data_IF_788479688488
#
_entry.id   IF_788479688488
#
_cell.length_a   1.000
_cell.length_b   1.000
_cell.length_c   1.000
_cell.angle_alpha   90.00
_cell.angle_beta   90.00
_cell.angle_gamma   90.00
#
_symmetry.space_group_name_H-M   'P 1'
#
loop_
_entity.id
_entity.type
_entity.pdbx_description
1 polymer ?
#
# COMPACT_ATOMS: atom_id res chain seq x y z
N UNK A 1 -35.02 -8.43 0.66
CA UNK A 1 -33.87 -9.90 0.00
C UNK A 1 -32.99 -10.35 1.38
N UNK A 2 -32.67 -11.09 1.74
CA UNK A 2 -32.01 -11.67 2.96
C UNK A 2 -30.47 -11.08 1.97
N UNK A 3 -29.46 -10.12 2.62
CA UNK A 3 -28.33 -9.91 2.39
C UNK A 3 -28.10 -11.65 2.06
N UNK A 4 -27.01 -11.98 1.18
CA UNK A 4 -26.00 -12.94 1.01
C UNK A 4 -24.97 -12.92 2.46
N UNK A 5 -24.75 -13.98 2.82
CA UNK A 5 -23.52 -13.72 3.82
C UNK A 5 -22.32 -13.37 3.29
N UNK A 6 -21.02 -12.99 4.22
CA UNK A 6 -20.08 -12.77 3.65
C UNK A 6 -19.23 -14.07 3.41
N UNK A 7 -18.50 -14.63 2.69
CA UNK A 7 -17.46 -15.65 2.91
C UNK A 7 -16.28 -15.27 3.11
N UNK A 8 -15.51 -16.32 4.03
CA UNK A 8 -14.32 -16.14 4.25
C UNK A 8 -13.32 -16.91 3.43
N UNK A 9 -12.53 -16.37 2.29
CA UNK A 9 -11.62 -17.40 1.38
C UNK A 9 -10.27 -17.23 1.95
N UNK A 10 -9.89 -16.89 3.32
CA UNK A 10 -8.48 -16.93 3.82
C UNK A 10 -8.08 -17.80 3.70
N UNK A 11 -8.64 -19.16 3.71
CA UNK A 11 -8.19 -20.90 3.46
C UNK A 11 -7.64 -21.27 1.97
N UNK A 12 -8.37 -20.59 1.05
CA UNK A 12 -8.80 -20.85 -0.34
C UNK A 12 -8.52 -19.34 -0.97
N UNK A 13 -7.42 -18.80 -1.35
CA UNK A 13 -7.36 -17.53 -1.80
C UNK A 13 -6.76 -17.22 -3.33
N UNK A 14 -6.88 -18.64 -4.06
CA UNK A 14 -6.57 -19.03 -5.36
C UNK A 14 -8.16 -18.65 -6.02
N UNK A 15 -8.89 -19.90 -5.47
CA UNK A 15 -10.45 -19.57 -5.56
C UNK A 15 -11.11 -18.59 -5.33
N UNK A 16 -10.74 -17.23 -4.36
CA UNK A 16 -10.90 -15.83 -4.43
C UNK A 16 -10.63 -15.22 -5.80
N UNK A 17 -9.10 -15.31 -5.73
CA UNK A 17 -8.86 -14.77 -7.19
C UNK A 17 -9.63 -15.00 -8.35
N UNK A 18 -9.99 -16.51 -8.64
CA UNK A 18 -10.44 -16.79 -9.77
C UNK A 18 -12.27 -15.85 -9.81
N UNK A 19 -12.51 -15.71 -8.90
CA UNK A 19 -14.03 -15.08 -8.25
C UNK A 19 -13.96 -13.61 -8.93
N UNK A 20 -13.06 -12.99 -8.56
CA UNK A 20 -12.98 -11.52 -7.84
C UNK A 20 -12.09 -10.92 -9.32
N UNK A 21 -10.86 -11.56 -9.40
CA UNK A 21 -10.26 -11.00 -10.36
C UNK A 21 -10.45 -10.07 -11.78
N UNK A 22 -11.60 -10.94 -12.60
CA UNK A 22 -12.24 -10.91 -13.73
C UNK A 22 -13.10 -9.07 -13.92
N UNK A 23 -13.85 -9.61 -12.37
CA UNK A 23 -14.43 -8.17 -12.48
C UNK A 23 -13.67 -6.77 -11.46
N UNK A 24 -12.78 -7.29 -11.17
CA UNK A 24 -11.80 -6.04 -10.72
C UNK A 24 -10.82 -5.34 -11.52
N UNK A 25 -10.24 -6.27 -12.88
CA UNK A 25 -9.51 -5.86 -13.56
C UNK A 25 -10.26 -4.96 -14.75
N UNK A 26 -12.02 -5.05 -14.64
CA UNK A 26 -12.27 -3.86 -15.61
C UNK A 26 -11.76 -2.58 -15.02
N UNK A 27 -11.97 -2.38 -13.66
CA UNK A 27 -11.20 -0.89 -12.91
C UNK A 27 -9.73 -1.62 -12.16
N UNK A 28 -8.67 -1.31 -12.81
CA UNK A 28 -7.54 -1.63 -12.46
C UNK A 28 -7.04 0.01 -11.66
N UNK A 29 -7.73 1.17 -11.81
CA UNK A 29 -7.29 2.03 -11.26
C UNK A 29 -7.84 1.89 -9.58
N UNK A 30 -8.95 1.77 -9.70
CA UNK A 30 -9.51 1.77 -8.58
C UNK A 30 -9.66 0.70 -7.72
N UNK A 31 -9.35 -0.54 -8.38
CA UNK A 31 -8.93 -1.63 -7.25
C UNK A 31 -7.28 -2.34 -7.54
N UNK A 32 -6.40 -1.35 -8.12
CA UNK A 32 -4.75 -1.80 -8.12
C UNK A 32 -4.28 -2.58 -6.93
N UNK A 33 -4.69 -2.08 -5.48
CA UNK A 33 -4.21 -2.35 -4.31
C UNK A 33 -4.83 -3.71 -4.41
N UNK A 34 -6.12 -4.29 -3.80
CA UNK A 34 -6.72 -5.41 -4.09
C UNK A 34 -5.93 -5.89 -5.58
N UNK A 35 -5.62 -6.04 -6.49
CA UNK A 35 -5.60 -6.32 -7.59
C UNK A 35 -3.50 -7.03 -7.45
N UNK A 36 -3.12 -6.31 -6.95
CA UNK A 36 -1.38 -5.92 -6.29
C UNK A 36 -1.37 -7.17 -5.37
N UNK A 37 -2.23 -7.30 -4.66
CA UNK A 37 -2.28 -7.94 -3.67
C UNK A 37 -2.25 -9.63 -4.15
N UNK A 38 -3.63 -9.99 -4.92
CA UNK A 38 -4.06 -11.13 -5.45
C UNK A 38 -3.18 -11.50 -6.94
N UNK A 39 -1.70 -10.89 -7.39
CA UNK A 39 -0.98 -11.00 -8.21
C UNK A 39 0.03 -12.08 -7.31
N UNK A 40 0.41 -11.92 -5.90
CA UNK A 40 0.97 -12.80 -5.38
C UNK A 40 0.60 -14.14 -4.90
N UNK A 41 -0.62 -14.20 -4.92
CA UNK A 41 -1.16 -15.81 -4.95
C UNK A 41 -0.49 -16.59 -6.06
N UNK A 42 -0.26 -17.64 -5.59
CA UNK A 42 0.28 -18.62 -6.44
C UNK A 42 2.24 -18.42 -7.16
N UNK A 43 2.50 -17.28 -6.15
CA UNK A 43 4.11 -17.01 -6.51
C UNK A 43 5.15 -18.15 -6.20
N UNK A 44 4.60 -19.17 -5.61
CA UNK A 44 4.97 -20.35 -4.70
C UNK A 44 5.71 -20.43 -3.31
N UNK A 45 5.06 -18.67 -2.89
CA UNK A 45 5.66 -18.61 -1.63
C UNK A 45 4.13 -17.93 -0.83
N UNK A 46 4.38 -18.84 0.65
CA UNK A 46 3.94 -18.44 1.54
C UNK A 46 2.89 -17.00 1.82
N UNK A 47 1.65 -16.81 1.24
CA UNK A 47 0.89 -15.48 1.32
C UNK A 47 0.14 -15.77 2.89
N UNK A 48 0.16 -14.83 3.72
CA UNK A 48 -0.69 -14.50 4.63
C UNK A 48 -1.87 -13.67 4.27
N UNK A 49 -2.79 -13.96 3.72
CA UNK A 49 -3.68 -12.89 2.99
C UNK A 49 -5.00 -13.66 3.51
N UNK A 50 -5.84 -12.90 4.34
CA UNK A 50 -7.64 -12.46 4.20
C UNK A 50 -8.21 -11.82 3.28
N UNK A 51 -9.18 -13.05 2.90
CA UNK A 51 -10.07 -12.33 1.54
C UNK A 51 -11.82 -12.55 2.21
N UNK A 52 -12.09 -11.49 2.32
CA UNK A 52 -13.76 -11.73 2.21
C UNK A 52 -14.66 -11.48 0.95
N UNK A 53 -15.44 -12.05 0.36
CA UNK A 53 -16.76 -11.57 -0.21
C UNK A 53 -17.83 -11.52 -0.14
N UNK A 54 -18.25 -10.01 -0.13
CA UNK A 54 -19.15 -9.41 0.38
C UNK A 54 -20.48 -9.40 -0.42
N UNK A 55 -20.62 -9.32 -1.48
CA UNK A 55 -21.44 -9.99 -2.61
C UNK A 55 -21.41 -10.81 -3.78
N UNK A 56 -21.55 -9.86 -5.07
CA UNK A 56 -21.22 -9.98 -5.97
C UNK A 56 -19.75 -10.17 -6.58
N UNK A 57 -18.96 -10.64 -8.12
CA UNK A 57 -17.97 -10.44 -8.16
C UNK A 57 -17.02 -8.88 -8.22
N UNK A 58 -16.26 -8.41 -7.11
CA UNK A 58 -15.58 -7.65 -7.36
C UNK A 58 -15.83 -6.76 -6.14
N UNK A 59 -17.25 -7.30 -5.42
CA UNK A 59 -17.37 -6.79 -4.16
C UNK A 59 -17.12 -7.48 -3.16
N UNK A 60 -15.79 -7.36 -2.93
CA UNK A 60 -14.70 -8.03 -1.70
C UNK A 60 -13.93 -7.26 -0.95
N UNK A 61 -12.80 -7.50 0.12
CA UNK A 61 -12.07 -6.50 0.64
C UNK A 61 -10.54 -7.83 1.36
N UNK A 62 -9.98 -7.63 1.08
CA UNK A 62 -8.16 -8.41 1.49
C UNK A 62 -7.57 -7.55 2.29
N UNK A 63 -6.86 -8.36 3.26
CA UNK A 63 -6.06 -7.95 4.49
C UNK A 63 -4.70 -8.70 4.00
N UNK A 64 -3.67 -8.40 3.44
CA UNK A 64 -1.80 -8.88 4.06
C UNK A 64 -1.68 -8.64 5.07
N UNK A 65 -0.81 -9.68 5.32
CA UNK A 65 0.40 -9.73 6.35
C UNK A 65 -0.24 -8.53 7.60
N UNK A 66 0.70 -7.76 7.96
CA UNK A 66 0.73 -6.28 9.03
C UNK A 66 -0.23 -5.37 8.19
N UNK A 67 -0.63 -5.35 6.95
CA UNK A 67 -1.16 -3.86 6.42
C UNK A 67 -2.34 -3.69 6.84
N UNK A 68 -2.74 -2.80 6.51
CA UNK A 68 -4.36 -2.48 6.48
C UNK A 68 -5.23 -3.22 5.67
N UNK A 69 -6.95 -2.75 6.01
CA UNK A 69 -7.61 -3.93 5.33
C UNK A 69 -8.13 -3.11 3.89
N UNK A 70 -7.90 -3.78 2.52
CA UNK A 70 -8.14 -3.01 2.12
C UNK A 70 -9.59 -3.08 1.35
N UNK A 71 -10.18 -2.16 0.84
CA UNK A 71 -11.64 -1.84 0.93
C UNK A 71 -12.02 -2.13 -0.80
N UNK A 72 -12.76 -2.99 -1.75
CA UNK A 72 -13.38 -2.70 -2.83
C UNK A 72 -14.42 -1.72 -2.77
N UNK A 73 -14.88 -1.93 -3.84
CA UNK A 73 -16.31 -0.81 -3.89
C UNK A 73 -17.02 -1.48 -3.54
N UNK A 74 -17.81 -1.15 -2.11
CA UNK A 74 -18.60 -1.83 -1.40
C UNK A 74 -19.97 -1.28 -0.74
N UNK A 75 -21.17 -1.60 -0.80
CA UNK A 75 -22.46 -0.90 -0.66
C UNK A 75 -22.04 -1.00 1.10
N UNK A 76 -22.82 -0.04 1.64
CA UNK A 76 -22.91 -0.10 2.89
C UNK A 76 -23.52 -0.54 3.77
N UNK A 77 -24.30 -2.04 3.86
CA UNK A 77 -24.59 -2.86 4.26
C UNK A 77 -23.33 -4.02 4.53
N UNK A 78 -22.93 -3.97 3.18
CA UNK A 78 -21.33 -4.75 2.98
C UNK A 78 -20.17 -4.58 4.03
N UNK A 79 -20.19 -3.27 4.13
CA UNK A 79 -19.18 -2.45 5.02
C UNK A 79 -19.63 -2.83 6.19
N UNK A 80 -20.99 -2.70 6.60
CA UNK A 80 -20.97 -3.14 8.46
C UNK A 80 -20.72 -4.20 8.48
N UNK A 81 -21.68 -5.29 7.51
CA UNK A 81 -21.01 -6.78 8.14
C UNK A 81 -19.23 -7.34 7.63
N UNK A 82 -18.39 -6.34 6.99
CA UNK A 82 -16.87 -6.80 7.55
C UNK A 82 -16.85 -5.65 8.66
N UNK A 83 -16.86 -4.68 9.42
CA UNK A 83 -16.94 -4.28 10.01
C UNK A 83 -17.15 -5.50 11.41
N UNK A 84 -18.46 -5.54 11.56
CA UNK A 84 -18.72 -7.10 12.77
C UNK A 84 -17.63 -8.31 12.40
N UNK A 85 -17.85 -8.77 11.41
CA UNK A 85 -16.50 -9.70 10.98
C UNK A 85 -15.02 -9.54 11.50
N UNK A 86 -14.58 -8.54 11.25
CA UNK A 86 -13.27 -7.91 11.68
C UNK A 86 -13.32 -6.99 13.14
N UNK A 87 -14.16 -7.24 13.62
CA UNK A 87 -13.65 -6.56 15.18
C UNK A 87 -13.37 -6.78 16.06
N UNK A 88 -12.87 -8.39 16.32
CA UNK A 88 -11.94 -8.74 16.65
C UNK A 88 -10.36 -9.01 16.38
N UNK A 89 -10.42 -8.84 15.13
CA UNK A 89 -9.28 -8.68 14.54
C UNK A 89 -7.95 -7.81 14.75
N UNK A 90 -6.59 -7.93 14.50
CA UNK A 90 -5.96 -7.20 14.54
C UNK A 90 -5.12 -6.71 13.23
N UNK A 91 -5.10 -5.39 13.26
CA UNK A 91 -4.82 -4.51 11.62
C UNK A 91 -5.04 -2.94 11.72
N UNK A 92 -3.85 -2.45 11.31
CA UNK A 92 -3.38 -1.07 11.32
C UNK A 92 -4.51 -0.11 11.26
N UNK A 93 -5.66 -0.66 9.90
CA UNK A 93 -6.07 0.54 9.41
C UNK A 93 -7.33 -0.22 8.07
N UNK A 94 -7.78 0.80 7.55
CA UNK A 94 -8.13 0.65 6.23
C UNK A 94 -8.49 1.61 5.74
N UNK A 95 -7.89 1.00 4.55
CA UNK A 95 -7.57 2.10 2.57
C UNK A 95 -8.87 1.27 1.78
N UNK A 96 -9.48 2.40 1.41
CA UNK A 96 -10.33 2.69 0.25
C UNK A 96 -10.91 3.10 -0.26
N UNK A 97 -11.72 3.18 -1.48
CA UNK A 97 -13.02 4.16 -1.53
C UNK A 97 -13.85 4.91 -0.86
N UNK A 98 -14.22 6.34 -0.28
CA UNK A 98 -14.10 7.40 0.79
C UNK A 98 -15.18 6.64 1.32
N UNK A 99 -16.44 6.41 0.43
CA UNK A 99 -17.47 6.22 0.92
C UNK A 99 -17.67 5.04 1.64
N UNK A 100 -16.88 3.84 1.18
CA UNK A 100 -16.70 2.24 1.61
C UNK A 100 -16.23 2.73 3.28
N UNK A 101 -14.82 3.48 3.10
CA UNK A 101 -13.69 3.59 4.09
C UNK A 101 -14.92 4.11 4.93
N UNK A 102 -15.47 5.19 5.05
CA UNK A 102 -16.48 6.03 6.03
C UNK A 102 -17.57 4.58 6.53
N UNK A 103 -18.41 4.17 5.86
CA UNK A 103 -19.08 3.05 6.42
C UNK A 103 -18.69 2.25 7.14
N UNK A 104 -17.23 1.65 6.72
CA UNK A 104 -16.31 0.79 7.52
C UNK A 104 -16.11 1.14 8.94
N UNK A 105 -15.61 2.18 8.94
CA UNK A 105 -15.37 3.37 10.46
C UNK A 105 -15.87 3.45 10.96
N UNK A 106 -17.62 3.93 10.30
CA UNK A 106 -18.62 4.08 11.22
C UNK A 106 -19.33 3.52 12.10
N UNK A 107 -19.01 2.22 11.54
CA UNK A 107 -19.32 0.92 12.04
C UNK A 107 -18.54 0.41 13.14
N UNK A 108 -17.49 0.01 12.52
CA UNK A 108 -16.22 -0.23 13.59
C UNK A 108 -16.52 0.77 14.92
N UNK A 109 -16.51 1.70 14.94
CA UNK A 109 -17.16 2.57 15.79
C UNK A 109 -17.96 2.78 16.78
N UNK A 110 -19.27 1.96 16.18
CA UNK A 110 -20.57 1.58 17.10
C UNK A 110 -19.52 0.29 18.29
N UNK A 111 -18.81 -0.70 17.41
CA UNK A 111 -18.15 -1.91 17.88
C UNK A 111 -17.29 -1.39 18.95
N UNK A 112 -16.71 0.02 19.02
CA UNK A 112 -15.68 0.41 19.84
C UNK A 112 -14.82 0.89 19.86
N UNK A 113 -13.90 0.39 18.13
CA UNK A 113 -12.97 0.42 17.71
C UNK A 113 -12.74 2.28 17.33
N UNK A 114 -11.65 2.83 17.39
CA UNK A 114 -11.30 4.02 17.12
C UNK A 114 -10.41 4.30 16.01
N UNK A 115 -10.69 5.42 14.86
CA UNK A 115 -9.92 5.61 13.75
C UNK A 115 -9.75 7.29 13.78
N UNK A 116 -8.55 7.30 13.26
CA UNK A 116 -8.49 8.44 12.71
C UNK A 116 -7.88 8.47 11.46
N UNK A 117 -8.72 9.54 10.43
CA UNK A 117 -8.55 10.09 9.67
C UNK A 117 -6.97 10.42 8.70
N UNK A 118 -6.27 9.61 8.14
CA UNK A 118 -4.72 10.29 7.99
C UNK A 118 -4.71 10.64 7.08
N UNK A 119 -5.06 10.55 5.93
CA UNK A 119 -4.85 10.99 4.82
C UNK A 119 -6.01 10.93 3.52
N UNK A 120 -6.00 11.88 3.10
CA UNK A 120 -7.38 12.23 1.69
C UNK A 120 -6.50 12.22 0.78
N UNK A 121 -6.66 10.95 -0.11
CA UNK A 121 -6.02 11.44 -1.26
C UNK A 121 -6.81 11.03 -2.34
N UNK A 122 -6.29 11.59 -3.48
CA UNK A 122 -6.81 11.50 -4.74
C UNK A 122 -6.24 10.10 -5.79
N UNK A 123 -6.80 9.33 -6.61
CA UNK A 123 -6.14 8.70 -7.52
C UNK A 123 -6.25 9.77 -8.77
N UNK A 124 -5.04 9.35 -9.34
CA UNK A 124 -5.20 10.37 -10.81
C UNK A 124 -4.66 9.27 -11.29
N UNK A 125 -5.42 9.24 -13.31
CA UNK A 125 -4.54 8.83 -14.34
C UNK A 125 -4.51 9.22 -15.20
N UNK A 126 -3.53 9.02 -16.39
CA UNK A 126 -3.23 9.53 -17.41
C UNK A 126 -2.93 8.13 -18.52
N UNK A 127 -3.36 8.26 -19.65
CA UNK A 127 -3.40 7.49 -21.00
C UNK A 127 -2.79 7.70 -22.27
N UNK A 128 -3.04 9.23 -22.21
CA UNK A 128 -2.16 10.07 -23.23
C UNK A 128 -0.78 10.42 -23.08
N UNK A 129 0.14 11.24 -24.06
CA UNK A 129 1.43 11.27 -24.16
C UNK A 129 1.39 12.77 -23.29
N UNK A 130 2.56 11.92 -21.49
CA UNK A 130 2.73 13.26 -20.75
C UNK A 130 3.53 14.36 -21.22
N UNK A 131 2.90 15.62 -21.21
CA UNK A 131 3.52 16.94 -21.19
C UNK A 131 4.75 17.13 -20.66
N UNK A 132 5.99 17.05 -20.52
CA UNK A 132 7.25 17.19 -20.01
C UNK A 132 7.55 18.64 -19.88
N UNK A 133 7.68 19.04 -18.54
CA UNK A 133 8.08 20.34 -18.25
C UNK A 133 9.22 20.96 -18.80
N UNK A 134 9.42 22.14 -19.42
CA UNK A 134 10.80 22.67 -19.82
C UNK A 134 11.89 22.69 -18.91
N UNK A 135 12.59 21.73 -18.77
CA UNK A 135 13.86 21.44 -18.21
C UNK A 135 15.13 20.86 -18.68
N UNK A 136 16.11 21.11 -18.46
CA UNK A 136 17.54 20.92 -18.83
C UNK A 136 17.21 18.70 -18.25
N UNK A 137 18.12 17.98 -18.61
CA UNK A 137 18.52 16.78 -18.36
C UNK A 137 17.67 15.41 -18.74
N UNK A 138 18.18 14.68 -18.45
CA UNK A 138 17.34 13.32 -18.95
C UNK A 138 17.29 12.02 -18.01
N UNK A 139 16.11 11.34 -18.09
CA UNK A 139 16.00 10.23 -17.44
C UNK A 139 17.00 8.93 -17.29
N UNK A 140 17.42 8.53 -15.80
CA UNK A 140 18.13 7.27 -16.55
C UNK A 140 17.21 6.29 -15.13
N UNK A 141 17.95 4.82 -16.00
CA UNK A 141 17.29 4.00 -14.56
C UNK A 141 18.27 3.73 -13.36
N UNK A 142 17.63 4.11 -12.13
CA UNK A 142 18.67 3.54 -10.98
C UNK A 142 19.65 2.07 -10.90
N UNK A 143 20.27 2.16 -10.71
CA UNK A 143 21.18 0.78 -10.65
C UNK A 143 22.05 0.55 -9.47
N UNK A 144 22.47 -0.82 -9.10
CA UNK A 144 23.16 -0.81 -7.75
C UNK A 144 24.05 0.28 -7.14
N UNK A 145 25.20 0.44 -7.94
CA UNK A 145 25.71 1.86 -7.40
C UNK A 145 24.99 3.35 -6.91
N UNK A 146 23.59 3.27 -6.84
CA UNK A 146 23.15 4.43 -6.81
C UNK A 146 22.10 3.81 -5.48
N UNK A 147 22.34 2.47 -4.81
CA UNK A 147 21.69 2.31 -3.72
C UNK A 147 21.91 2.98 -2.62
N UNK A 148 22.58 3.27 -2.11
CA UNK A 148 22.96 4.18 -0.74
C UNK A 148 21.94 6.08 -0.97
N UNK A 149 22.33 6.54 -2.48
CA UNK A 149 21.06 7.53 -2.87
C UNK A 149 19.74 7.15 -2.32
N UNK A 150 19.40 6.50 -3.53
CA UNK A 150 18.26 5.94 -3.03
C UNK A 150 17.32 5.57 -2.13
N UNK A 151 18.03 4.89 -1.37
CA UNK A 151 17.63 4.49 -0.25
C UNK A 151 17.54 5.96 0.86
N UNK A 152 18.63 6.91 0.77
CA UNK A 152 18.14 8.38 1.73
C UNK A 152 17.20 9.12 0.95
N UNK A 153 16.90 8.64 -0.52
CA UNK A 153 15.84 9.59 -0.67
C UNK A 153 14.16 8.99 -0.13
N UNK A 154 14.50 7.65 -0.53
CA UNK A 154 13.14 7.10 -0.21
C UNK A 154 12.34 7.46 1.26
N UNK A 155 14.07 6.97 2.15
CA UNK A 155 13.85 7.90 3.99
C UNK A 155 13.09 8.96 4.00
N UNK A 156 13.59 10.04 3.33
CA UNK A 156 13.46 11.42 2.98
C UNK A 156 11.76 11.73 2.36
N UNK A 157 11.23 10.48 1.04
CA UNK A 157 10.06 10.68 1.04
C UNK A 157 9.37 10.16 1.82
N UNK A 158 9.52 8.44 2.55
CA UNK A 158 8.52 8.11 3.75
C UNK A 158 8.24 9.57 4.70
N UNK A 159 9.02 10.19 5.19
CA UNK A 159 8.86 11.06 6.16
C UNK A 159 8.48 12.35 6.02
N UNK A 160 7.97 12.56 4.29
CA UNK A 160 7.18 13.54 3.93
C UNK A 160 5.97 13.42 3.54
N UNK A 161 5.84 12.41 2.89
CA UNK A 161 5.23 12.17 1.95
C UNK A 161 4.21 10.93 2.33
N UNK A 162 4.71 10.11 2.66
CA UNK A 162 4.05 9.05 3.52
C UNK A 162 4.10 8.80 5.37
N UNK A 163 3.67 9.49 6.06
CA UNK A 163 4.57 9.71 7.69
C UNK A 163 4.08 8.57 8.51
N UNK A 164 2.75 8.15 7.82
CA UNK A 164 1.53 6.95 8.49
C UNK A 164 1.69 5.58 8.32
N UNK A 165 2.94 5.84 6.90
CA UNK A 165 2.96 4.35 6.44
C UNK A 165 4.64 3.65 7.23
N UNK A 166 4.73 2.83 7.44
CA UNK A 166 5.70 2.18 8.38
C UNK A 166 6.96 2.21 7.40
N UNK A 167 8.55 2.72 7.73
CA UNK A 167 10.04 2.71 6.79
C UNK A 167 10.09 1.90 6.42
N UNK A 168 10.29 0.94 5.58
CA UNK A 168 11.01 -0.46 5.82
C UNK A 168 12.79 -0.15 6.06
N UNK A 169 13.11 -0.98 6.31
CA UNK A 169 14.71 -1.09 6.48
C UNK A 169 15.27 -1.11 5.62
N UNK A 170 16.44 -0.29 6.37
CA UNK A 170 17.40 0.64 5.20
C UNK A 170 17.86 -0.67 3.95
N UNK A 171 18.34 -2.02 4.12
CA UNK A 171 18.41 -2.67 3.02
C UNK A 171 17.91 -3.19 2.60
N UNK A 172 16.03 -3.17 2.85
CA UNK A 172 15.54 -3.32 1.38
C UNK A 172 15.26 -2.00 0.75
N UNK A 173 15.36 -1.33 1.29
CA UNK A 173 15.49 0.50 1.12
C UNK A 173 16.81 0.36 -0.56
N UNK A 174 17.56 -0.15 0.03
CA UNK A 174 19.08 -0.01 -1.05
C UNK A 174 18.87 -1.54 -2.17
N UNK A 175 18.41 -1.92 -1.91
CA UNK A 175 17.78 -3.85 -2.26
C UNK A 175 16.64 -2.81 -4.07
N UNK A 176 16.31 -2.02 -3.46
CA UNK A 176 15.47 -1.30 -4.50
C UNK A 176 16.26 -1.01 -5.76
N UNK A 177 17.32 -0.55 -5.09
CA UNK A 177 17.74 0.20 -6.88
C UNK A 177 18.30 -1.58 -7.62
N UNK A 178 18.41 -2.26 -7.59
CA UNK A 178 18.48 -3.62 -7.98
C UNK A 178 16.91 -4.52 -9.12
N UNK A 179 16.24 -3.66 -8.04
CA UNK A 179 14.70 -3.92 -9.01
C UNK A 179 13.77 -3.81 -10.34
N UNK A 180 15.03 -2.30 -11.18
CA UNK A 180 14.66 -1.92 -11.99
C UNK A 180 12.95 -1.32 -12.20
N UNK A 181 13.09 -0.31 -11.27
CA UNK A 181 11.85 0.31 -10.74
C UNK A 181 11.93 1.49 -10.73
N UNK A 182 13.04 2.34 -10.53
CA UNK A 182 13.16 3.62 -10.06
C UNK A 182 14.16 4.29 -11.30
N UNK A 183 13.44 5.16 -11.94
CA UNK A 183 14.54 6.25 -12.65
C UNK A 183 15.19 7.55 -11.83
N UNK A 184 16.03 8.12 -11.84
CA UNK A 184 16.95 9.06 -11.29
C UNK A 184 16.52 10.07 -13.09
N UNK A 185 15.84 11.18 -12.79
CA UNK A 185 16.44 12.80 -13.28
C UNK A 185 17.54 13.08 -13.25
N UNK A 186 18.54 13.15 -14.09
CA UNK A 186 19.75 13.55 -14.09
C UNK A 186 19.79 14.89 -14.82
N UNK A 187 20.61 16.51 -14.14
CA UNK A 187 20.30 17.53 -14.70
C UNK A 187 21.68 17.97 -13.96
N UNK A 188 22.61 18.73 -15.02
CA UNK A 188 24.20 18.92 -14.46
C UNK A 188 25.27 17.15 -14.60
N UNK A 189 24.51 16.35 -14.91
CA UNK A 189 25.54 15.23 -14.71
C UNK A 189 25.62 14.85 -12.71
N UNK A 190 24.36 14.77 -12.41
CA UNK A 190 24.01 14.66 -11.47
C UNK A 190 22.38 14.62 -11.23
N UNK A 191 21.96 13.48 -10.04
CA UNK A 191 20.53 13.03 -9.73
C UNK A 191 20.00 13.95 -9.16
N UNK A 192 18.77 14.32 -9.75
CA UNK A 192 17.69 15.82 -9.26
C UNK A 192 16.24 15.45 -8.73
N UNK A 193 16.49 14.31 -9.02
CA UNK A 193 15.06 13.58 -8.12
C UNK A 193 14.51 11.99 -8.83
N UNK A 194 13.72 11.62 -8.01
CA UNK A 194 13.16 9.88 -8.43
C UNK A 194 12.38 10.12 -8.32
N UNK A 195 11.34 9.45 -9.59
CA UNK A 195 10.09 8.51 -9.32
C UNK A 195 10.62 6.89 -9.77
N UNK A 196 9.55 6.16 -9.18
CA UNK A 196 9.45 4.47 -9.42
C UNK A 196 8.24 4.18 -9.85
N UNK A 197 8.09 3.29 -10.02
CA UNK A 197 7.13 2.13 -10.48
C UNK A 197 6.47 0.87 -9.82
N UNK A 198 5.29 0.66 -9.51
CA UNK A 198 4.77 0.00 -8.59
C UNK A 198 3.74 -0.57 -8.88
N UNK A 199 2.99 -1.25 -8.44
CA UNK A 199 1.86 -2.31 -9.43
C UNK A 199 1.35 -2.29 -10.70
N UNK A 200 2.60 -3.48 -10.97
CA UNK A 200 2.49 -3.34 -12.27
C UNK A 200 0.78 -4.42 -12.45
N UNK A 201 0.31 -4.12 -13.08
CA UNK A 201 -0.87 -4.71 -13.66
C UNK A 201 -1.13 -5.10 -14.79
N UNK A 202 -2.10 -5.34 -15.51
CA UNK A 202 -1.89 -6.08 -16.90
C UNK A 202 -2.78 -5.27 -18.03
N UNK A 203 -3.04 -3.83 -17.66
CA UNK A 203 -3.38 -2.42 -18.31
C UNK A 203 -2.33 -1.33 -17.59
N UNK A 204 -2.50 -1.17 -16.59
CA UNK A 204 -1.83 0.07 -15.77
C UNK A 204 -0.85 -0.07 -14.62
N UNK A 205 0.21 0.45 -14.48
CA UNK A 205 1.00 1.10 -13.52
C UNK A 205 0.60 1.98 -12.51
N UNK A 206 1.23 1.71 -11.26
CA UNK A 206 1.33 2.80 -10.32
C UNK A 206 2.84 3.64 -10.27
N UNK A 207 2.84 4.69 -9.99
CA UNK A 207 3.87 5.37 -10.04
C UNK A 207 3.97 5.92 -8.38
N UNK A 208 5.30 6.09 -7.78
CA UNK A 208 5.47 5.72 -6.29
C UNK A 208 6.61 6.76 -6.24
N UNK A 209 7.16 7.12 -4.69
CA UNK A 209 8.85 7.46 -4.32
C UNK A 209 9.08 8.90 -5.24
N UNK A 210 7.90 9.61 -5.75
CA UNK A 210 8.39 10.81 -6.43
C UNK A 210 8.86 12.03 -4.90
N UNK A 211 9.92 12.12 -5.53
CA UNK A 211 10.80 12.74 -4.33
C UNK A 211 12.04 13.68 -5.37
N UNK A 212 11.76 14.98 -4.92
CA UNK A 212 13.01 15.95 -5.00
C UNK A 212 13.63 16.69 -4.30
N UNK A 213 14.67 16.54 -3.87
CA UNK A 213 15.81 17.19 -2.62
C UNK A 213 14.94 18.65 -2.62
N UNK A 214 14.90 19.19 -1.03
CA UNK A 214 13.84 20.84 -0.77
C UNK A 214 15.19 21.85 -1.84
N UNK A 215 16.37 21.80 -1.87
CA UNK A 215 16.88 22.33 -2.25
C UNK A 215 17.34 22.63 -4.18
N UNK A 216 16.46 21.62 -4.49
CA UNK A 216 15.98 21.24 -5.47
C UNK A 216 14.40 21.76 -6.54
N UNK A 217 13.85 22.07 -5.87
CA UNK A 217 12.56 21.96 -6.27
C UNK A 217 12.38 23.61 -6.82
N UNK A 218 11.40 23.33 -7.20
CA UNK A 218 11.26 24.16 -8.28
C UNK A 218 11.51 24.66 -9.61
N UNK A 219 12.39 23.47 -9.95
CA UNK A 219 12.74 23.43 -11.38
C UNK A 219 12.05 22.46 -12.33
N UNK A 220 11.15 21.98 -12.00
CA UNK A 220 10.26 21.25 -12.83
C UNK A 220 10.98 19.67 -12.96
N UNK A 221 11.77 19.27 -12.10
CA UNK A 221 12.08 18.20 -12.18
C UNK A 221 11.27 17.17 -11.42
N UNK A 222 10.49 16.94 -10.78
CA UNK A 222 9.71 15.90 -9.98
C UNK A 222 8.64 15.58 -11.41
N UNK A 223 8.21 17.00 -12.16
CA UNK A 223 7.42 16.37 -13.65
C UNK A 223 8.03 15.57 -14.17
N UNK A 224 9.37 16.19 -14.68
CA UNK A 224 9.96 15.23 -15.92
C UNK A 224 10.26 13.92 -15.37
N UNK A 225 10.60 13.46 -14.45
CA UNK A 225 11.03 12.51 -13.71
C UNK A 225 9.68 11.63 -13.79
N UNK A 226 8.56 11.92 -13.71
CA UNK A 226 7.16 11.59 -13.42
C UNK A 226 6.95 11.06 -14.92
N UNK A 227 6.93 12.37 -16.09
CA UNK A 227 6.62 12.31 -17.39
C UNK A 227 7.87 10.90 -18.01
N UNK A 228 8.83 10.70 -17.86
CA UNK A 228 9.58 9.93 -17.92
C UNK A 228 9.39 8.65 -17.32
N UNK A 229 8.76 8.25 -16.43
CA UNK A 229 8.35 7.12 -15.77
C UNK A 229 6.94 6.46 -16.37
N UNK A 230 6.14 7.86 -16.76
CA UNK A 230 5.12 7.17 -17.94
C UNK A 230 5.36 6.85 -19.03
N UNK A 231 6.37 7.00 -19.98
CA UNK A 231 6.54 6.71 -20.68
C UNK A 231 7.41 5.55 -20.89
N UNK A 232 8.26 5.12 -19.67
CA UNK A 232 8.29 3.87 -19.20
C UNK A 232 7.25 3.17 -19.00
N UNK A 233 6.33 3.15 -18.34
CA UNK A 233 5.48 2.28 -18.44
C UNK A 233 4.68 1.95 -19.62
N UNK A 234 4.37 2.98 -20.59
CA UNK A 234 4.13 2.27 -21.98
C UNK A 234 5.03 1.73 -22.90
N UNK A 235 6.13 2.34 -22.95
CA UNK A 235 7.40 1.10 -23.37
C UNK A 235 7.54 -1.00 -23.04
N UNK A 236 6.69 -0.56 -21.75
CA UNK A 236 6.46 -2.06 -20.88
C UNK A 236 5.12 -2.34 -21.68
N UNK A 237 4.34 -1.55 -22.12
CA UNK A 237 3.22 -2.44 -23.28
C UNK A 237 2.07 -1.96 -22.30
N UNK A 238 2.06 -0.93 -21.42
CA UNK A 238 0.96 -0.60 -20.34
C UNK A 238 0.14 0.17 -21.40
N UNK A 239 -1.12 0.52 -21.14
CA UNK A 239 -2.10 1.93 -21.19
C UNK A 239 -2.38 2.76 -20.53
N UNK A 240 -2.21 2.37 -18.81
CA UNK A 240 -2.22 3.92 -18.17
C UNK A 240 -1.56 3.88 -17.29
N UNK A 241 -0.88 5.21 -16.67
CA UNK A 241 -0.22 5.12 -15.95
C UNK A 241 -1.20 6.17 -14.31
N UNK A 242 -1.16 5.44 -13.16
CA UNK A 242 -1.49 5.90 -12.09
C UNK A 242 -0.65 6.74 -10.71
N UNK A 243 -1.31 7.03 -9.93
CA UNK A 243 -0.55 7.32 -8.81
C UNK A 243 -2.03 8.15 -7.90
N UNK A 244 -1.43 7.47 -6.76
CA UNK A 244 -2.04 8.45 -5.45
C UNK A 244 -1.29 9.48 -5.01
N UNK A 245 -2.08 10.93 -4.55
CA UNK A 245 -1.46 11.69 -4.23
C UNK A 245 -2.20 12.62 -2.95
N UNK A 246 -1.64 12.55 -2.09
CA UNK A 246 -2.62 13.47 -0.83
C UNK A 246 -2.96 15.01 -1.34
N UNK A 247 -4.29 14.82 -1.27
CA UNK A 247 -5.34 16.25 -1.73
C UNK A 247 -4.20 17.51 -0.68
N UNK A 248 -3.83 17.67 0.47
CA UNK A 248 -3.46 18.69 1.20
C UNK A 248 -2.27 19.05 0.49
N UNK A 249 -1.17 18.43 -0.41
CA UNK A 249 -0.14 18.44 -1.21
C UNK A 249 -0.68 19.38 -2.50
N UNK A 250 -1.02 20.55 -2.08
CA UNK A 250 -1.13 21.66 -3.28
C UNK A 250 -0.37 21.37 -4.33
N UNK A 251 0.72 21.16 -4.39
CA UNK A 251 2.08 21.27 -4.85
C UNK A 251 2.12 19.96 -5.89
N UNK A 252 2.15 19.21 -5.18
CA UNK A 252 2.04 17.32 -6.22
C UNK A 252 0.81 17.58 -6.69
N UNK A 253 -0.10 17.98 -6.38
CA UNK A 253 -1.21 17.83 -7.78
C UNK A 253 -1.29 18.64 -8.54
N UNK A 254 -0.87 20.07 -8.75
CA UNK A 254 -1.12 20.99 -9.60
C UNK A 254 0.15 20.57 -10.60
N UNK A 255 1.52 19.71 -10.13
CA UNK A 255 2.31 18.83 -11.15
C UNK A 255 1.71 18.17 -11.37
N UNK A 256 0.66 17.20 -11.65
CA UNK A 256 0.54 15.75 -11.92
C UNK A 256 -0.23 16.57 -12.95
N UNK A 257 -1.56 17.51 -12.35
CA UNK A 257 -2.33 18.14 -13.66
C UNK A 257 -1.57 18.88 -14.58
N UNK A 258 -0.57 19.50 -14.48
CA UNK A 258 0.26 19.81 -15.87
C UNK A 258 0.64 18.67 -16.66
N UNK A 259 1.00 17.41 -16.17
CA UNK A 259 1.73 16.30 -16.94
C UNK A 259 0.39 16.20 -18.06
N UNK A 260 -0.55 15.83 -17.49
CA UNK A 260 -1.64 15.57 -17.98
C UNK A 260 -2.79 14.50 -17.30
N UNK A 261 -2.05 14.19 -15.88
CA UNK A 261 -2.99 13.43 -15.25
C UNK A 261 -4.45 14.09 -14.92
N UNK A 262 -5.52 13.26 -15.00
CA UNK A 262 -6.93 13.57 -14.41
C UNK A 262 -7.47 12.55 -13.44
N UNK A 263 -8.20 13.41 -12.46
CA UNK A 263 -8.68 12.44 -10.84
C UNK A 263 -9.36 11.78 -11.51
N UNK A 264 -9.12 10.58 -10.77
CA UNK A 264 -10.31 9.13 -11.21
C UNK A 264 -11.59 9.05 -9.89
N UNK A 265 -11.06 8.75 -8.88
CA UNK A 265 -11.86 8.37 -7.18
C UNK A 265 -11.01 9.32 -6.05
N UNK A 266 -11.95 9.48 -5.21
CA UNK A 266 -10.96 9.76 -3.64
C UNK A 266 -10.77 8.02 -3.41
N UNK A 267 -9.69 8.10 -2.00
CA UNK A 267 -9.20 6.82 -1.55
C UNK A 267 -9.24 7.85 -0.35
N UNK A 268 -9.62 7.18 0.93
CA UNK A 268 -9.59 7.51 2.28
C UNK A 268 -8.75 6.32 3.26
N UNK A 269 -7.66 6.72 3.44
CA UNK A 269 -7.00 5.88 5.20
C UNK A 269 -6.88 6.25 6.08
N UNK A 270 -7.79 5.30 7.21
CA UNK A 270 -8.05 5.36 8.66
C UNK A 270 -7.33 4.47 9.09
N UNK A 271 -6.16 5.13 9.81
CA UNK A 271 -5.33 4.52 10.93
C UNK A 271 -5.83 4.20 12.22
N UNK A 272 -6.04 2.86 12.36
CA UNK A 272 -6.79 2.47 13.94
C UNK A 272 -5.82 3.05 14.98
N UNK A 273 -6.56 3.53 15.93
CA UNK A 273 -5.42 3.83 17.18
C UNK A 273 -5.49 2.27 17.67
N UNK A 274 -4.25 2.18 18.34
CA UNK A 274 -3.47 1.42 19.20
C UNK A 274 -4.47 0.84 20.21
N UNK A 275 -5.40 0.01 20.62
CA UNK A 275 -6.16 -0.50 21.21
C UNK A 275 -4.72 -0.90 22.51
N UNK A 276 -4.33 -0.05 23.70
CA UNK A 276 -3.55 -0.96 24.69
C UNK A 276 -4.63 -2.02 25.32
N UNK A 277 -4.74 -3.02 24.88
CA UNK A 277 -4.68 -3.95 25.40
C UNK A 277 -3.91 -3.89 26.35
N UNK A 278 -4.91 -4.23 28.02
CA UNK A 278 -4.00 -4.25 29.15
C UNK A 278 -3.24 -5.43 29.01
N UNK A 279 -1.44 -5.41 29.21
CA UNK A 279 -0.56 -6.08 29.48
C UNK A 279 -1.28 -7.19 30.18
N UNK A 280 -1.23 -8.02 29.59
CA UNK A 280 -1.86 -9.46 30.68
C UNK A 280 -0.36 -9.55 31.56
N UNK A 281 -0.47 -9.57 32.88
CA UNK A 281 0.56 -10.00 33.98
C UNK A 281 1.60 -10.38 33.41
N UNK A 282 2.45 -10.88 33.56
CA UNK A 282 3.88 -11.68 33.16
C UNK A 282 3.44 -12.84 34.05
N UNK A 283 3.04 -13.90 33.59
CA UNK A 283 2.78 -15.49 33.87
C UNK A 283 4.41 -15.14 35.07
N UNK A 284 3.58 -15.84 36.50
CA UNK A 284 4.93 -16.19 37.51
C UNK A 284 5.92 -16.81 37.05
N UNK A 285 7.07 -16.54 36.68
CA UNK A 285 8.02 -17.09 36.39
C UNK A 285 8.71 -17.90 37.97
N UNK A 286 8.52 -18.76 37.96
CA UNK A 286 9.05 -19.98 39.33
C UNK A 286 8.37 -20.84 39.99
N UNK A 287 8.25 -21.96 39.45
CA UNK A 287 7.67 -23.32 40.45
C UNK A 287 9.61 -23.70 40.92
N UNK A 288 9.46 -23.30 42.45
CA UNK A 288 10.66 -23.96 42.76
C UNK A 288 10.91 -25.58 42.39
N UNK A 289 11.97 -25.98 41.90
CA UNK A 289 12.48 -27.61 41.71
C UNK A 289 13.03 -27.81 43.03
N UNK A 290 12.19 -28.44 43.74
CA UNK A 290 12.34 -29.62 44.89
C UNK A 290 13.37 -30.14 44.56
N UNK A 291 14.76 -29.96 45.23
CA UNK A 291 15.68 -31.07 45.18
C UNK A 291 15.40 -32.28 45.60
N UNK A 292 15.15 -33.12 45.52
CA UNK A 292 14.78 -34.26 45.67
C UNK A 292 16.53 -35.26 46.43
N UNK A 293 16.20 -35.31 47.76
CA UNK A 293 17.32 -35.61 49.12
C UNK A 293 17.33 -37.48 48.52
N UNK A 294 18.38 -37.44 48.10
CA UNK A 294 18.51 -38.81 47.73
C UNK A 294 19.05 -39.61 49.00
N UNK A 295 18.28 -40.38 49.67
CA UNK A 295 18.99 -41.06 51.03
C UNK A 295 19.82 -42.46 50.56
N UNK A 296 20.92 -42.37 50.57
CA UNK A 296 22.52 -43.21 50.77
C UNK A 296 22.36 -44.01 52.00
N UNK A 297 21.26 -45.32 52.22
CA UNK A 297 21.36 -46.57 53.18
C UNK A 297 22.70 -47.35 52.16
N UNK A 298 23.35 -47.10 53.15
CA UNK A 298 24.58 -48.63 53.49
C UNK A 298 24.33 -49.48 54.14
N UNK A 299 23.84 -50.82 53.82
CA UNK A 299 23.49 -52.11 55.04
C UNK A 299 24.59 -52.98 54.31
N UNK A 300 25.14 -54.19 54.89
CA UNK A 300 25.65 -55.23 54.78
C UNK A 300 26.03 -56.07 53.53
#
# INVERSE_FOLDING_TARGET
>A
MIPEPAIDWSAQPALFRSCHEPALERDEIRHGLILNALAQVNTGKPIDLRCWTLGGPGECAIKMGHHAIVLGALAEDQCRRLADLTARMDYPGVVGPEMTARWFTDKAGELGLKFLESVPQQIYSITDKPRFPETCGSARSVGEQDASLLADWLVAFYREAVPQDRLPPREELERAAGEDRFLFWIANGQPVSMAGIVRRLKQSAAITGVYTPPELRGHGYAGSVTAATIERIYAEGRKIACLYADLRNSASNRCYTKIGFTPVCGSLHFQREATHLASHPPLPTSVPCRKGTTTSTAGG
#
